data_IF_607735920190
#
_entry.id   IF_607735920190
#
_cell.length_a   1.000
_cell.length_b   1.000
_cell.length_c   1.000
_cell.angle_alpha   90.00
_cell.angle_beta   90.00
_cell.angle_gamma   90.00
#
_symmetry.space_group_name_H-M   'P 1'
#
loop_
_entity.id
_entity.type
_entity.pdbx_description
1 polymer ?
#
# COMPACT_ATOMS: atom_id res chain seq x y z
N UNK A 1 34.66 23.38 31.18
CA UNK A 1 33.82 23.39 30.10
C UNK A 1 34.36 23.06 29.14
N UNK A 2 35.28 22.94 28.46
CA UNK A 2 35.80 21.80 27.34
C UNK A 2 35.02 20.42 27.14
N UNK A 3 35.55 19.74 27.78
CA UNK A 3 34.88 18.46 27.85
C UNK A 3 33.38 18.02 27.77
N UNK A 4 32.93 18.77 28.81
CA UNK A 4 30.97 18.83 28.89
C UNK A 4 30.45 18.90 27.38
N UNK A 5 31.79 19.92 26.53
CA UNK A 5 30.95 20.22 25.14
C UNK A 5 30.95 18.78 24.28
N UNK A 6 32.29 18.57 24.30
CA UNK A 6 32.42 17.16 23.32
C UNK A 6 31.58 16.39 24.04
N UNK A 7 31.49 15.62 24.67
CA UNK A 7 30.49 14.99 25.22
C UNK A 7 29.14 14.92 24.82
N UNK A 8 28.40 16.22 24.96
CA UNK A 8 26.83 16.57 24.46
C UNK A 8 26.75 16.55 22.42
N UNK A 9 28.45 17.08 21.78
CA UNK A 9 28.20 16.27 20.55
C UNK A 9 28.19 15.45 20.28
N UNK A 10 29.04 14.66 20.57
CA UNK A 10 29.25 12.87 20.68
C UNK A 10 27.67 12.44 20.45
N UNK A 11 27.06 12.86 21.94
CA UNK A 11 26.10 12.13 22.19
C UNK A 11 24.93 12.84 20.99
N UNK A 12 24.51 14.31 20.92
CA UNK A 12 23.85 14.29 19.56
C UNK A 12 24.07 13.54 18.10
N UNK A 13 25.40 13.83 18.19
CA UNK A 13 25.56 12.94 16.42
C UNK A 13 25.25 11.45 16.72
N UNK A 14 25.47 11.37 17.44
CA UNK A 14 25.52 9.29 17.65
C UNK A 14 23.30 9.02 17.46
N UNK A 15 23.38 9.78 18.63
CA UNK A 15 21.58 9.80 18.52
C UNK A 15 21.11 9.95 17.26
N UNK A 16 21.25 10.86 16.41
CA UNK A 16 20.61 11.39 15.26
C UNK A 16 21.54 10.64 14.12
N UNK A 17 22.34 10.05 14.06
CA UNK A 17 22.98 8.73 13.51
C UNK A 17 22.75 7.58 13.58
N UNK A 18 22.39 7.11 14.91
CA UNK A 18 21.77 5.76 14.74
C UNK A 18 20.15 5.49 14.59
N UNK A 19 19.04 7.39 14.60
CA UNK A 19 18.12 7.06 14.61
C UNK A 19 17.64 7.42 13.31
N UNK A 20 18.79 8.06 12.17
CA UNK A 20 18.43 8.00 10.75
C UNK A 20 18.90 6.56 10.29
N UNK A 21 19.69 5.93 10.87
CA UNK A 21 20.56 5.04 10.22
C UNK A 21 19.10 3.65 10.58
N UNK A 22 18.70 3.60 11.79
CA UNK A 22 17.43 3.05 12.25
C UNK A 22 16.25 2.61 11.32
N UNK A 23 16.22 4.34 11.18
CA UNK A 23 15.05 4.51 10.13
C UNK A 23 15.14 3.78 8.84
N UNK A 24 16.29 4.33 8.17
CA UNK A 24 16.52 3.87 7.12
C UNK A 24 16.56 2.21 6.98
N UNK A 25 17.37 1.69 8.07
CA UNK A 25 17.17 -0.21 8.24
C UNK A 25 15.40 -0.75 8.33
N UNK A 26 14.97 0.23 9.16
CA UNK A 26 13.81 -1.11 9.29
C UNK A 26 13.01 -0.65 7.87
N UNK A 27 13.13 -0.26 6.55
CA UNK A 27 12.76 -0.62 5.64
C UNK A 27 13.53 -1.71 4.63
N UNK A 28 14.32 -2.38 6.01
CA UNK A 28 15.19 -3.50 5.23
C UNK A 28 15.28 -4.70 6.47
N UNK A 29 14.52 -4.37 6.97
CA UNK A 29 13.93 -5.53 7.67
C UNK A 29 13.15 -6.88 7.54
N UNK A 30 13.04 -7.86 7.33
CA UNK A 30 12.58 -9.44 7.23
C UNK A 30 11.34 -9.62 8.43
N UNK A 31 10.45 -9.51 8.55
CA UNK A 31 9.33 -9.82 10.06
C UNK A 31 9.23 -11.56 9.67
N UNK A 32 9.48 -12.40 10.58
CA UNK A 32 9.20 -13.77 10.00
C UNK A 32 7.78 -14.74 9.59
N UNK A 33 7.66 -15.16 8.61
CA UNK A 33 6.40 -16.19 8.87
C UNK A 33 4.78 -15.67 8.11
N UNK A 34 4.85 -14.87 9.42
CA UNK A 34 3.46 -14.11 9.21
C UNK A 34 2.79 -13.00 8.32
N UNK A 35 4.11 -12.73 7.18
CA UNK A 35 3.81 -11.82 6.26
C UNK A 35 3.27 -12.68 4.62
N UNK A 36 3.53 -13.44 4.46
CA UNK A 36 2.99 -13.00 3.35
C UNK A 36 1.43 -13.87 3.32
N UNK A 37 1.06 -13.39 4.13
CA UNK A 37 -0.83 -13.70 4.37
C UNK A 37 -0.88 -12.26 4.48
N UNK A 38 0.02 -11.81 5.21
CA UNK A 38 -0.93 -9.89 5.17
C UNK A 38 -0.63 -9.28 3.73
N UNK A 39 0.52 -9.28 3.04
CA UNK A 39 0.40 -8.60 1.79
C UNK A 39 -0.59 -9.33 1.05
N UNK A 40 -1.08 -10.88 0.74
CA UNK A 40 -1.91 -11.74 0.24
C UNK A 40 -3.42 -10.84 0.67
N UNK A 41 -3.71 -10.97 1.97
CA UNK A 41 -5.28 -10.03 1.89
C UNK A 41 -5.25 -8.60 1.64
N UNK A 42 -4.04 -7.95 0.91
CA UNK A 42 -3.87 -6.71 0.26
C UNK A 42 -4.39 -6.63 -1.21
N UNK A 43 -3.45 -7.85 -1.58
CA UNK A 43 -3.62 -8.48 -3.34
C UNK A 43 -5.13 -8.81 -3.54
N UNK A 44 -6.29 -8.91 -2.69
CA UNK A 44 -7.32 -9.63 -3.08
C UNK A 44 -7.80 -8.40 -3.06
N UNK A 45 -7.97 -7.11 -2.69
CA UNK A 45 -9.14 -5.87 -2.73
C UNK A 45 -8.93 -5.33 -4.32
N UNK A 46 -9.80 -4.66 -4.40
CA UNK A 46 -10.24 -4.05 -5.75
C UNK A 46 -9.07 -2.88 -5.54
N UNK A 47 -8.37 -2.50 -6.87
CA UNK A 47 -7.06 -1.43 -6.80
C UNK A 47 -7.90 -0.53 -6.04
N UNK A 48 -8.82 0.05 -6.61
CA UNK A 48 -9.37 1.26 -5.93
C UNK A 48 -10.19 1.59 -4.34
N UNK A 49 -9.77 -0.10 -4.26
CA UNK A 49 -10.46 0.35 -2.69
C UNK A 49 -9.23 -0.01 -1.91
N UNK A 50 -7.85 -0.64 -2.45
CA UNK A 50 -6.80 -0.58 -1.82
C UNK A 50 -5.68 0.78 -1.96
N UNK A 51 -6.25 1.75 -2.87
CA UNK A 51 -6.04 3.09 -3.23
C UNK A 51 -7.11 3.56 -2.13
N UNK A 52 -7.78 3.41 -1.62
CA UNK A 52 -8.83 4.19 -0.47
C UNK A 52 -8.10 4.49 0.57
N UNK A 53 -7.18 2.76 1.18
CA UNK A 53 -6.66 2.47 1.99
C UNK A 53 -5.35 3.21 2.48
N UNK A 54 -4.40 3.03 1.29
CA UNK A 54 -2.99 3.74 0.82
C UNK A 54 -3.68 5.27 1.36
N UNK A 55 -4.52 6.05 0.62
CA UNK A 55 -5.03 7.23 1.08
C UNK A 55 -5.57 7.59 2.64
N UNK A 56 -5.79 6.81 2.80
CA UNK A 56 -6.11 6.80 4.62
C UNK A 56 -4.96 6.82 5.26
N UNK A 57 -4.26 5.95 4.63
CA UNK A 57 -3.10 5.78 6.01
C UNK A 57 -2.20 6.82 5.69
N UNK A 58 -2.08 7.62 4.15
CA UNK A 58 -1.31 8.95 3.86
C UNK A 58 -1.86 9.88 5.06
N UNK A 59 -3.52 9.97 5.00
CA UNK A 59 -4.21 11.00 5.82
C UNK A 59 -3.53 10.98 7.54
N UNK A 60 -3.27 9.59 7.82
CA UNK A 60 -2.79 9.28 8.76
C UNK A 60 -1.35 9.23 9.30
N UNK A 61 -0.69 9.80 7.79
CA UNK A 61 0.83 10.35 8.31
C UNK A 61 0.68 11.41 7.46
N UNK A 62 -0.16 12.56 7.73
CA UNK A 62 -0.42 14.07 7.72
C UNK A 62 -0.59 14.71 6.82
N UNK A 63 -0.70 13.97 5.72
CA UNK A 63 -0.78 14.12 4.37
C UNK A 63 -2.19 14.45 3.71
N UNK A 64 -2.15 15.52 2.69
CA UNK A 64 -4.07 15.88 2.18
C UNK A 64 -3.93 15.36 0.85
N UNK A 65 -4.70 15.13 -0.03
CA UNK A 65 -4.74 14.98 -1.65
C UNK A 65 -5.12 16.29 -1.76
N UNK A 66 -4.16 16.92 -2.59
CA UNK A 66 -3.94 18.25 -3.35
C UNK A 66 -5.60 18.42 -4.45
N UNK A 67 -5.91 19.64 -4.06
CA UNK A 67 -6.83 20.33 -5.04
C UNK A 67 -6.71 19.97 -6.77
N UNK A 68 -6.86 19.02 -7.49
CA UNK A 68 -6.48 18.99 -8.70
C UNK A 68 -8.15 19.22 -9.45
N UNK A 69 -7.95 20.01 -10.70
CA UNK A 69 -9.57 19.61 -11.37
C UNK A 69 -9.60 18.41 -12.44
N UNK A 70 -10.91 18.20 -12.49
CA UNK A 70 -11.34 16.63 -12.77
C UNK A 70 -10.95 15.94 -12.03
N UNK A 71 -10.88 16.09 -10.67
CA UNK A 71 -10.59 15.22 -9.23
C UNK A 71 -11.73 14.50 -8.42
N UNK A 72 -12.25 12.99 -8.67
CA UNK A 72 -13.40 12.65 -7.80
C UNK A 72 -13.67 13.07 -6.29
N UNK A 73 -14.67 12.96 -5.82
CA UNK A 73 -14.81 13.03 -4.56
C UNK A 73 -14.22 12.37 -3.70
N UNK A 74 -13.93 11.21 -4.00
CA UNK A 74 -12.44 10.08 -3.12
C UNK A 74 -11.38 10.49 -3.07
N UNK A 75 -11.12 11.60 -4.03
CA UNK A 75 -9.14 12.02 -3.96
C UNK A 75 -8.45 11.15 -5.16
N UNK A 76 -9.11 10.08 -5.57
CA UNK A 76 -8.90 8.90 -6.73
C UNK A 76 -8.79 9.41 -8.17
N UNK A 77 -8.02 9.31 -9.20
CA UNK A 77 -8.54 9.42 -10.51
C UNK A 77 -9.19 8.16 -11.14
N UNK A 78 -9.86 8.47 -11.67
CA UNK A 78 -10.73 7.25 -12.73
C UNK A 78 -10.02 6.72 -13.19
N UNK A 79 -8.89 6.82 -13.94
CA UNK A 79 -8.06 6.37 -15.15
C UNK A 79 -6.69 5.54 -14.58
N UNK A 80 -6.60 5.95 -13.20
CA UNK A 80 -5.42 4.84 -11.96
C UNK A 80 -4.28 6.01 -12.36
N UNK A 81 -3.80 6.86 -12.95
CA UNK A 81 -3.06 8.24 -12.44
C UNK A 81 -2.42 8.34 -11.17
N UNK A 82 -1.40 8.93 -11.00
CA UNK A 82 -0.37 9.31 -9.89
C UNK A 82 -1.15 10.19 -9.33
N UNK A 83 -1.28 10.25 -8.17
CA UNK A 83 -2.47 11.46 -7.17
C UNK A 83 -1.07 12.65 -6.28
N UNK A 84 -1.17 13.76 -6.83
CA UNK A 84 -0.74 14.53 -6.01
C UNK A 84 -1.09 14.72 -4.24
N UNK A 85 -0.05 14.67 -3.18
CA UNK A 85 -0.26 14.53 -1.87
C UNK A 85 0.10 16.16 -1.46
N UNK A 86 -0.11 16.95 -0.55
CA UNK A 86 0.62 17.99 0.25
C UNK A 86 0.48 17.96 1.80
N UNK A 87 1.57 18.35 2.56
CA UNK A 87 2.32 18.23 3.99
C UNK A 87 2.85 18.93 4.08
N UNK A 88 2.51 19.61 4.95
CA UNK A 88 3.27 21.13 5.50
C UNK A 88 4.29 22.23 4.18
N UNK A 89 3.25 22.24 3.12
CA UNK A 89 3.92 22.88 2.18
C UNK A 89 4.44 22.32 1.01
N UNK A 90 4.72 21.08 1.21
CA UNK A 90 5.67 20.00 0.71
C UNK A 90 4.83 18.96 -0.35
N UNK A 91 4.80 19.52 -1.63
CA UNK A 91 3.69 18.59 -2.86
C UNK A 91 4.32 16.98 -2.82
N UNK A 92 3.77 16.06 -2.96
CA UNK A 92 4.95 14.68 -2.98
C UNK A 92 3.72 14.13 -3.82
N UNK A 93 3.96 13.14 -4.60
CA UNK A 93 3.67 12.28 -5.55
C UNK A 93 3.42 10.72 -5.36
N UNK A 94 2.47 10.52 -5.06
CA UNK A 94 1.33 8.81 -4.93
C UNK A 94 1.45 8.28 -5.97
N UNK A 95 2.41 7.55 -5.80
CA UNK A 95 1.74 6.35 -7.10
C UNK A 95 1.58 4.62 -6.30
N UNK A 96 0.14 4.39 -6.92
CA UNK A 96 -0.16 3.41 -6.53
C UNK A 96 0.30 1.78 -7.25
N UNK A 97 1.25 1.27 -7.72
CA UNK A 97 1.85 -0.20 -8.31
C UNK A 97 0.84 -1.00 -7.88
N UNK A 98 -0.28 -1.42 -8.55
CA UNK A 98 -1.40 -2.33 -8.51
C UNK A 98 -1.26 -3.72 -9.65
N UNK A 99 -0.92 -5.12 -9.50
CA UNK A 99 -0.74 -5.99 -10.67
C UNK A 99 -0.70 -7.24 -9.96
N UNK A 100 -1.05 -8.52 -10.78
CA UNK A 100 -1.26 -9.55 -10.65
C UNK A 100 0.02 -10.55 -10.42
N UNK A 101 1.37 -9.63 -11.08
CA UNK A 101 2.63 -9.89 -10.40
C UNK A 101 2.99 -9.48 -9.04
N UNK A 102 2.85 -10.46 -7.70
CA UNK A 102 3.28 -9.67 -6.51
C UNK A 102 4.97 -9.04 -6.34
N UNK A 103 5.01 -8.69 -7.66
CA UNK A 103 6.69 -8.03 -7.39
C UNK A 103 6.20 -6.59 -8.59
N UNK A 104 7.44 -5.83 -7.96
CA UNK A 104 7.12 -4.71 -8.52
C UNK A 104 8.57 -4.25 -8.91
N UNK A 105 8.97 -4.25 -10.68
CA UNK A 105 10.02 -4.24 -11.30
C UNK A 105 10.59 -2.61 -11.86
N UNK A 106 11.79 -2.74 -11.66
CA UNK A 106 12.48 -1.65 -12.09
C UNK A 106 12.10 -0.68 -12.98
N UNK A 107 11.43 -1.06 -13.69
CA UNK A 107 10.44 -0.04 -14.91
C UNK A 107 9.48 0.68 -14.35
N UNK A 108 8.94 -0.28 -13.49
CA UNK A 108 7.84 0.53 -13.04
C UNK A 108 7.81 1.88 -12.27
N UNK A 109 9.07 2.21 -12.05
CA UNK A 109 10.06 2.91 -11.32
C UNK A 109 10.07 4.63 -12.55
N UNK A 110 10.60 3.83 -13.39
CA UNK A 110 11.19 4.71 -14.76
C UNK A 110 10.08 5.95 -15.21
N UNK A 111 10.33 7.11 -15.12
CA UNK A 111 9.70 8.34 -15.81
C UNK A 111 8.73 8.78 -14.42
N UNK A 112 8.64 8.32 -12.79
CA UNK A 112 8.13 8.79 -11.93
C UNK A 112 9.05 10.44 -11.47
N UNK A 113 10.31 10.47 -11.65
CA UNK A 113 10.50 11.66 -11.31
C UNK A 113 10.74 12.59 -12.05
N UNK A 114 10.46 12.40 -13.46
CA UNK A 114 9.90 13.21 -14.43
C UNK A 114 8.52 13.57 -14.27
N UNK A 115 7.47 12.92 -14.13
CA UNK A 115 6.52 13.01 -13.33
C UNK A 115 6.11 14.15 -12.47
N UNK A 116 6.94 13.77 -11.53
CA UNK A 116 6.58 14.63 -10.48
C UNK A 116 7.43 15.84 -10.13
N UNK A 117 8.20 16.27 -11.26
CA UNK A 117 8.85 17.23 -11.68
C UNK A 117 7.69 17.78 -12.82
N UNK A 118 7.14 17.31 -13.61
CA UNK A 118 5.92 18.10 -13.96
C UNK A 118 5.45 18.68 -13.37
N UNK A 119 4.77 17.94 -12.15
CA UNK A 119 3.69 18.17 -11.51
C UNK A 119 3.94 19.18 -10.35
N UNK A 120 5.38 19.69 -10.54
CA UNK A 120 5.70 20.31 -9.54
C UNK A 120 5.64 19.70 -7.49
N UNK A 121 6.25 18.30 -7.67
CA UNK A 121 6.48 17.68 -6.53
C UNK A 121 7.45 17.39 -6.06
N UNK A 122 8.12 17.70 -5.14
CA UNK A 122 9.74 17.52 -4.57
C UNK A 122 10.31 15.67 -4.36
N UNK A 123 8.79 15.50 -3.78
CA UNK A 123 8.76 14.03 -3.14
C UNK A 123 8.17 12.94 -4.15
N UNK A 124 8.37 11.44 -4.09
CA UNK A 124 7.80 10.53 -5.24
C UNK A 124 7.76 9.30 -3.67
N UNK A 125 6.10 8.89 -3.78
CA UNK A 125 5.94 7.41 -2.86
C UNK A 125 5.59 6.43 -3.68
N UNK A 126 5.84 5.57 -3.94
CA UNK A 126 5.25 4.05 -4.74
C UNK A 126 5.24 3.55 -3.86
N UNK A 127 3.32 2.96 -4.08
CA UNK A 127 2.68 1.76 -2.67
C UNK A 127 2.73 0.54 -3.72
N UNK A 128 2.69 -0.57 -3.29
CA UNK A 128 1.90 -1.47 -3.88
C UNK A 128 1.70 -2.73 -2.67
N UNK A 129 0.81 -3.57 -3.25
CA UNK A 129 0.01 -4.96 -2.11
C UNK A 129 1.50 -5.58 -2.35
N UNK A 130 2.25 -5.79 -3.44
CA UNK A 130 3.31 -7.09 -3.71
C UNK A 130 4.65 -6.64 -2.62
N UNK A 131 5.84 -6.89 -3.11
CA UNK A 131 7.07 -6.38 -2.88
C UNK A 131 8.02 -5.46 -4.12
N UNK A 132 8.46 -4.90 -3.72
CA UNK A 132 9.93 -4.32 -4.97
C UNK A 132 10.61 -5.56 -5.08
N UNK A 133 11.50 -5.62 -6.57
CA UNK A 133 12.70 -5.96 -6.71
C UNK A 133 13.80 -4.90 -6.53
N UNK A 134 15.28 -6.17 -5.98
CA UNK A 134 16.01 -5.11 -5.39
C UNK A 134 16.85 -4.52 -6.33
N UNK A 135 16.25 -4.32 -7.88
CA UNK A 135 16.65 -3.13 -8.35
C UNK A 135 15.72 -2.31 -8.37
N UNK A 136 14.85 -2.16 -8.44
CA UNK A 136 13.65 -0.98 -7.82
C UNK A 136 13.92 -0.13 -6.88
N UNK A 137 14.57 -1.31 -5.31
CA UNK A 137 15.10 -0.53 -4.34
C UNK A 137 16.56 0.27 -5.09
N UNK A 138 17.11 -0.28 -5.57
CA UNK A 138 18.39 0.57 -6.34
C UNK A 138 17.78 1.39 -6.66
N UNK A 139 16.99 1.51 -7.86
CA UNK A 139 16.80 2.86 -8.42
C UNK A 139 16.12 3.85 -7.92
N UNK A 140 15.60 3.55 -6.83
CA UNK A 140 14.36 4.40 -5.51
C UNK A 140 15.24 5.01 -4.86
N UNK A 141 16.54 4.57 -4.49
CA UNK A 141 17.42 5.20 -3.80
C UNK A 141 18.18 6.05 -4.30
N UNK A 142 18.45 6.04 -5.79
CA UNK A 142 19.10 6.54 -6.71
C UNK A 142 18.29 8.60 -6.80
N UNK A 143 17.08 8.18 -6.99
CA UNK A 143 15.93 8.75 -7.14
C UNK A 143 15.17 9.91 -6.46
N UNK A 144 15.39 9.41 -5.22
CA UNK A 144 14.70 9.58 -3.70
C UNK A 144 13.34 9.60 -4.11
N UNK A 145 13.42 8.15 -4.22
CA UNK A 145 11.67 7.77 -4.24
C UNK A 145 11.53 6.86 -2.80
N UNK A 146 10.17 7.16 -1.88
CA UNK A 146 10.16 6.20 -1.04
C UNK A 146 9.31 5.06 -1.25
N UNK A 147 9.85 3.83 -1.16
CA UNK A 147 8.96 2.50 -1.19
C UNK A 147 8.33 2.37 -0.27
N UNK A 148 6.97 1.65 -0.50
CA UNK A 148 6.14 0.76 0.28
C UNK A 148 5.50 -0.30 0.23
N UNK A 149 5.96 -1.35 0.56
CA UNK A 149 5.38 -2.22 0.06
C UNK A 149 4.43 -3.06 0.68
N UNK A 150 3.89 -4.69 0.54
CA UNK A 150 2.53 -4.67 1.28
C UNK A 150 3.00 -5.37 2.43
N UNK A 151 4.47 -5.62 2.91
CA UNK A 151 4.86 -6.17 4.15
C UNK A 151 4.89 -4.59 5.51
N UNK A 152 5.21 -3.63 4.45
CA UNK A 152 5.55 -2.38 5.53
C UNK A 152 4.41 -1.78 5.33
N UNK A 153 3.02 -2.07 4.46
CA UNK A 153 2.15 -0.90 4.57
C UNK A 153 0.83 -1.77 5.28
N UNK A 154 1.66 -3.33 5.92
CA UNK A 154 0.06 -3.84 6.86
C UNK A 154 -0.03 -3.04 8.10
N UNK A 155 0.90 -3.10 8.32
CA UNK A 155 0.60 -2.80 10.01
C UNK A 155 -0.22 -1.41 10.07
N UNK A 156 -0.12 -0.57 9.29
CA UNK A 156 -1.06 0.78 8.87
C UNK A 156 -2.39 0.76 8.70
N UNK A 157 -2.49 -0.43 8.09
CA UNK A 157 -3.54 -0.69 7.03
C UNK A 157 -4.71 -1.55 8.02
N UNK A 158 -3.91 -2.61 8.81
CA UNK A 158 -4.56 -3.57 9.31
C UNK A 158 -5.97 -3.04 10.18
N UNK A 159 -5.99 -1.44 10.92
CA UNK A 159 -6.74 -1.35 11.46
C UNK A 159 -7.94 -1.15 11.11
N UNK A 160 -7.79 -0.57 9.49
CA UNK A 160 -9.13 -0.07 8.82
C UNK A 160 -9.20 -1.31 8.20
N UNK A 161 -8.58 -2.35 7.54
CA UNK A 161 -9.48 -3.85 7.17
C UNK A 161 -9.90 -4.61 8.03
N UNK A 162 -9.92 -4.77 9.63
CA UNK A 162 -10.21 -5.40 10.32
C UNK A 162 -11.74 -4.41 10.71
N UNK A 163 -12.13 -2.95 10.41
CA UNK A 163 -13.11 -2.16 11.15
C UNK A 163 -13.88 -2.38 9.74
N UNK A 164 -14.90 -2.39 9.69
CA UNK A 164 -16.17 -2.23 8.60
C UNK A 164 -17.18 -1.67 9.50
N UNK A 165 -17.61 -0.31 8.43
CA UNK A 165 -17.90 0.92 9.10
C UNK A 165 -17.09 2.05 9.45
N UNK A 166 -17.08 3.35 8.65
CA UNK A 166 -16.25 4.18 9.76
C UNK A 166 -17.34 4.89 10.54
N UNK A 167 -16.29 5.61 11.38
CA UNK A 167 -16.43 7.03 11.65
C UNK A 167 -15.64 8.08 11.69
N UNK A 168 -16.45 9.38 11.23
CA UNK A 168 -15.54 10.74 11.18
C UNK A 168 -14.24 10.85 12.25
N UNK A 169 -13.58 11.65 11.75
CA UNK A 169 -12.80 12.55 12.41
C UNK A 169 -12.16 12.33 13.59
N UNK A 170 -11.09 11.18 13.87
CA UNK A 170 -10.40 10.78 14.68
C UNK A 170 -9.30 11.76 14.19
N UNK A 171 -8.65 12.75 15.44
CA UNK A 171 -7.32 13.78 14.79
C UNK A 171 -6.82 12.79 15.88
N UNK A 172 -5.55 12.59 15.29
CA UNK A 172 -4.12 11.36 15.62
C UNK A 172 -3.79 12.52 16.62
N UNK A 173 -3.70 11.07 18.18
CA UNK A 173 -3.14 11.44 19.22
C UNK A 173 -1.68 11.28 19.35
N UNK A 174 -0.84 12.03 19.21
CA UNK A 174 0.43 11.89 19.19
C UNK A 174 1.18 11.09 20.15
N UNK A 175 0.58 9.94 20.74
CA UNK A 175 0.84 9.16 21.82
C UNK A 175 1.98 8.18 22.21
N UNK A 176 2.06 7.42 20.35
CA UNK A 176 2.71 6.41 20.07
C UNK A 176 4.37 6.76 19.69
N UNK A 177 4.73 7.26 19.19
CA UNK A 177 5.93 8.21 19.08
C UNK A 177 6.84 8.09 19.97
N UNK A 178 6.23 8.89 21.55
CA UNK A 178 7.04 9.21 22.68
C UNK A 178 7.52 7.53 23.31
N UNK A 179 7.19 6.39 23.40
CA UNK A 179 7.37 5.51 23.59
C UNK A 179 8.88 4.57 22.90
N UNK A 180 8.90 4.65 21.91
CA UNK A 180 10.09 4.44 21.48
C UNK A 180 11.39 5.22 21.51
N UNK A 181 11.34 6.78 21.41
CA UNK A 181 11.86 7.73 21.80
C UNK A 181 12.81 7.44 23.33
N UNK A 182 12.04 6.81 23.92
CA UNK A 182 12.68 6.37 25.50
C UNK A 182 13.24 5.25 25.40
N UNK A 183 13.47 4.46 25.04
CA UNK A 183 14.63 2.93 24.85
C UNK A 183 16.00 3.71 23.81
N UNK A 184 15.76 4.33 23.00
CA UNK A 184 16.96 5.14 22.29
C UNK A 184 17.30 6.07 23.47
N UNK A 185 17.11 6.96 23.94
CA UNK A 185 17.49 7.85 25.00
C UNK A 185 18.29 7.26 26.47
N UNK A 186 17.30 6.07 26.72
CA UNK A 186 17.65 5.51 28.02
C UNK A 186 19.04 4.55 27.63
N UNK A 187 19.12 4.42 26.41
CA UNK A 187 20.70 3.63 26.28
C UNK A 187 21.73 4.68 25.69
N UNK A 188 21.50 5.72 25.55
CA UNK A 188 22.48 6.78 25.57
C UNK A 188 22.97 7.42 26.67
N UNK A 189 21.41 7.07 27.73
CA UNK A 189 22.05 7.71 29.28
C UNK A 189 22.68 6.70 29.78
N UNK A 190 22.53 5.40 29.27
CA UNK A 190 23.31 4.23 30.21
C UNK A 190 25.10 4.44 29.72
N UNK A 191 25.39 5.11 28.46
CA UNK A 191 26.76 5.25 28.23
C UNK A 191 27.23 6.75 28.76
N UNK A 192 25.99 7.62 29.05
CA UNK A 192 26.78 9.29 30.10
C UNK A 192 27.01 8.81 31.00
N UNK A 193 26.01 7.94 31.91
CA UNK A 193 25.88 7.02 32.79
C UNK A 193 27.57 6.62 33.79
N UNK A 194 27.82 5.44 32.42
CA UNK A 194 28.87 5.13 32.82
C UNK A 194 30.36 5.88 32.88
N UNK A 195 30.41 6.45 31.66
CA UNK A 195 31.30 7.93 31.79
C UNK A 195 31.30 8.82 33.00
N UNK A 196 30.18 9.26 33.50
CA UNK A 196 30.10 9.64 34.92
C UNK A 196 30.64 8.76 36.34
N UNK A 197 30.24 7.73 36.34
CA UNK A 197 30.69 6.69 36.68
C UNK A 197 32.12 6.72 37.45
N UNK A 198 32.66 6.17 36.40
CA UNK A 198 34.14 6.34 36.03
C UNK A 198 34.88 7.98 36.66
N UNK A 199 34.20 8.79 36.08
CA UNK A 199 34.84 10.06 37.04
C UNK A 199 34.06 10.02 38.83
N UNK A 200 33.30 9.33 39.00
CA UNK A 200 33.20 9.14 40.69
C UNK A 200 32.92 7.53 41.64
N UNK A 201 34.39 7.24 40.65
CA UNK A 201 34.99 6.18 41.81
C UNK A 201 34.96 6.17 42.97
N UNK A 202 34.90 7.58 43.67
CA UNK A 202 35.35 7.87 44.53
C UNK A 202 33.56 8.26 45.57
N UNK A 203 33.20 6.90 46.22
CA UNK A 203 32.67 7.17 47.71
C UNK A 203 31.55 5.96 48.21
N UNK A 204 31.09 5.23 48.75
CA UNK A 204 30.91 4.00 49.07
C UNK A 204 29.10 4.12 49.83
N UNK A 205 28.61 2.94 49.37
CA UNK A 205 27.95 2.24 49.99
C UNK A 205 26.04 2.85 50.75
N UNK A 206 24.96 2.22 50.55
CA UNK A 206 23.79 2.11 51.58
C UNK A 206 22.02 2.21 50.75
N UNK A 207 21.72 1.11 50.92
CA UNK A 207 21.53 0.44 51.62
C UNK A 207 19.92 0.12 51.65
N UNK A 208 19.78 -1.70 51.70
CA UNK A 208 18.44 -1.85 51.80
C UNK A 208 17.26 -1.01 51.45
N UNK A 209 15.79 -1.50 50.81
CA UNK A 209 14.82 -2.56 51.09
C UNK A 209 13.80 -2.63 50.11
N UNK A 210 13.35 -3.68 50.55
CA UNK A 210 12.35 -4.32 48.77
C UNK A 210 11.03 -4.72 49.81
N UNK A 211 9.89 -5.22 49.63
CA UNK A 211 8.14 -4.30 49.48
C UNK A 211 7.33 -5.05 50.01
N UNK A 212 6.16 -4.53 49.76
CA UNK A 212 4.90 -4.75 50.04
C UNK A 212 3.96 -5.41 49.41
N UNK A 213 3.69 -6.69 49.24
CA UNK A 213 1.94 -6.98 48.50
C UNK A 213 0.90 -7.34 48.78
N UNK A 214 0.21 -6.52 48.74
CA UNK A 214 -1.50 -7.23 49.43
C UNK A 214 -2.71 -7.49 48.58
N UNK A 215 -3.19 -8.41 48.27
CA UNK A 215 -4.37 -8.89 47.42
C UNK A 215 -5.38 -9.61 48.29
N UNK A 216 -6.53 -9.54 48.32
CA UNK A 216 -7.47 -10.63 47.78
C UNK A 216 -8.65 -10.19 47.07
N UNK A 217 -8.95 -11.03 46.11
CA UNK A 217 -9.79 -12.52 46.42
C UNK A 217 -11.18 -11.92 46.95
N UNK A 218 -12.66 -11.87 46.27
CA UNK A 218 -12.76 -13.10 45.58
C UNK A 218 -14.38 -12.45 45.19
N UNK A 219 -14.64 -12.65 43.94
CA UNK A 219 -16.00 -13.33 43.71
C UNK A 219 -16.56 -14.06 42.71
N UNK A 220 -17.29 -15.29 42.09
CA UNK A 220 -17.33 -15.64 40.56
C UNK A 220 -18.78 -16.02 40.80
N UNK A 221 -19.70 -15.68 39.69
CA UNK A 221 -21.51 -16.29 39.87
C UNK A 221 -21.78 -15.91 38.32
N UNK A 222 -22.09 -17.22 37.68
CA UNK A 222 -22.35 -17.33 36.60
C UNK A 222 -23.77 -16.69 36.20
N UNK A 223 -24.30 -16.36 35.22
CA UNK A 223 -25.87 -16.55 34.48
C UNK A 223 -25.59 -16.92 32.77
N UNK A 224 -26.08 -17.84 31.89
CA UNK A 224 -25.95 -17.87 30.75
C UNK A 224 -27.34 -17.89 30.30
N UNK A 225 -27.55 -16.97 29.44
CA UNK A 225 -28.91 -17.21 28.50
C UNK A 225 -29.34 -17.09 27.27
N UNK A 226 -29.28 -17.62 26.28
CA UNK A 226 -29.95 -17.91 24.72
C UNK A 226 -31.06 -17.61 25.20
N UNK A 227 -32.44 -17.52 23.78
CA UNK A 227 -31.70 -17.31 22.60
C UNK A 227 -32.76 -15.86 21.88
N UNK A 228 -32.95 -15.65 20.62
CA UNK A 228 -32.72 -16.40 18.92
C UNK A 228 -32.39 -15.60 17.98
N UNK A 229 -31.83 -17.04 17.02
CA UNK A 229 -31.44 -15.49 15.79
C UNK A 229 -32.50 -15.79 14.20
N UNK A 230 -32.12 -14.79 13.86
CA UNK A 230 -33.77 -14.86 12.77
C UNK A 230 -32.95 -15.14 11.77
N UNK A 231 -34.12 -16.08 10.91
CA UNK A 231 -34.21 -17.16 9.72
C UNK A 231 -33.59 -16.16 8.75
N UNK A 232 -32.91 -16.62 7.47
CA UNK A 232 -32.40 -16.16 6.30
C UNK A 232 -33.58 -15.65 5.39
N UNK A 233 -33.61 -14.42 4.60
CA UNK A 233 -34.50 -13.78 3.71
C UNK A 233 -34.04 -14.60 1.95
N UNK A 234 -34.68 -14.66 1.06
CA UNK A 234 -33.72 -15.31 0.19
C UNK A 234 -33.34 -14.04 -0.95
N UNK A 235 -32.70 -14.73 -1.70
CA UNK A 235 -31.80 -13.78 -2.68
C UNK A 235 -32.79 -13.48 -3.85
N UNK A 236 -32.72 -11.85 -3.96
CA UNK A 236 -33.45 -11.69 -5.13
C UNK A 236 -32.86 -12.25 -6.49
N UNK A 237 -33.24 -12.42 -7.71
CA UNK A 237 -33.02 -12.99 -8.58
C UNK A 237 -32.09 -11.72 -10.10
N UNK A 238 -30.75 -12.14 -10.64
CA UNK A 238 -30.38 -11.41 -11.30
C UNK A 238 -31.46 -10.51 -12.53
N UNK A 239 -31.59 -9.98 -12.19
CA UNK A 239 -32.04 -8.98 -13.22
C UNK A 239 -31.08 -8.20 -14.18
N UNK A 240 -31.19 -8.50 -15.28
CA UNK A 240 -30.00 -8.42 -16.19
C UNK A 240 -30.36 -6.90 -16.36
N UNK A 241 -29.26 -5.82 -16.10
CA UNK A 241 -29.76 -4.54 -15.82
C UNK A 241 -29.55 -4.09 -17.46
N UNK A 242 -30.82 -3.60 -18.12
CA UNK A 242 -31.03 -3.22 -19.45
C UNK A 242 -30.86 -1.66 -19.61
N UNK A 243 -29.85 -1.08 -18.87
CA UNK A 243 -29.17 0.25 -18.92
C UNK A 243 -28.38 0.54 -19.65
N UNK A 244 -27.88 1.11 -20.82
CA UNK A 244 -27.06 1.35 -21.79
C UNK A 244 -25.87 1.86 -21.02
N UNK A 245 -26.02 2.78 -20.19
CA UNK A 245 -24.51 2.85 -19.68
C UNK A 245 -24.08 2.05 -18.67
N UNK A 246 -25.19 1.18 -18.03
CA UNK A 246 -23.98 0.06 -17.25
C UNK A 246 -23.53 -1.08 -17.94
N UNK A 247 -24.01 -1.45 -19.03
CA UNK A 247 -23.20 -2.19 -20.22
C UNK A 247 -21.99 -1.37 -20.67
N UNK A 248 -21.81 -0.06 -21.07
CA UNK A 248 -21.38 0.47 -21.47
C UNK A 248 -19.68 0.52 -20.05
N UNK A 249 -20.19 0.79 -18.65
CA UNK A 249 -19.33 0.54 -17.57
C UNK A 249 -18.68 -0.92 -17.74
N UNK A 250 -19.48 -1.91 -17.85
CA UNK A 250 -18.87 -3.39 -17.84
C UNK A 250 -18.08 -3.70 -19.09
N UNK A 251 -18.24 -3.10 -20.15
CA UNK A 251 -17.21 -2.75 -21.42
C UNK A 251 -15.76 -2.30 -20.85
N UNK A 252 -16.12 -0.87 -20.68
CA UNK A 252 -14.82 -0.63 -19.85
C UNK A 252 -14.01 -1.16 -18.56
N UNK A 253 -14.81 -1.80 -17.52
CA UNK A 253 -13.88 -2.30 -16.92
C UNK A 253 -13.54 -3.89 -17.43
N UNK A 254 -13.88 -4.60 -18.04
CA UNK A 254 -13.39 -6.02 -18.70
C UNK A 254 -12.45 -5.62 -19.96
N UNK A 255 -12.10 -4.55 -20.54
CA UNK A 255 -10.94 -3.54 -21.23
C UNK A 255 -9.89 -3.53 -20.23
N UNK A 256 -10.19 -2.63 -19.20
CA UNK A 256 -9.25 -2.18 -18.19
C UNK A 256 -8.63 -3.43 -17.50
N UNK A 257 -9.38 -4.64 -17.48
CA UNK A 257 -8.98 -5.79 -16.45
C UNK A 257 -8.31 -6.64 -17.41
N UNK A 258 -8.65 -6.65 -19.13
CA UNK A 258 -7.56 -7.59 -19.87
C UNK A 258 -6.33 -6.54 -20.27
N UNK A 259 -6.26 -5.25 -20.08
CA UNK A 259 -4.93 -4.32 -20.21
C UNK A 259 -3.85 -4.65 -18.72
N UNK A 260 -4.35 -5.51 -17.89
CA UNK A 260 -3.45 -5.95 -16.96
C UNK A 260 -2.71 -7.49 -17.09
N UNK A 261 -3.25 -8.25 -18.53
CA UNK A 261 -3.13 -9.32 -18.56
C UNK A 261 -1.61 -9.36 -19.27
N UNK A 262 -0.79 -10.30 -18.72
CA UNK A 262 0.65 -10.30 -19.24
C UNK A 262 0.92 -10.34 -20.89
N UNK A 263 1.38 -9.46 -20.77
CA UNK A 263 1.62 -9.23 -22.80
C UNK A 263 0.45 -8.87 -23.35
N UNK A 264 -0.27 -8.25 -22.43
CA UNK A 264 -0.89 -6.94 -23.43
C UNK A 264 -0.65 -5.44 -23.17
N UNK A 265 -0.16 -5.20 -24.32
CA UNK A 265 -0.27 -3.24 -23.87
C UNK A 265 -1.35 -2.49 -23.54
N UNK A 266 -2.30 -2.98 -24.07
CA UNK A 266 -3.97 -1.79 -24.48
C UNK A 266 -4.61 -2.54 -24.93
N UNK A 267 -6.16 -2.80 -24.08
CA UNK A 267 -6.85 -3.38 -24.45
C UNK A 267 -8.35 -2.27 -24.63
N UNK A 268 -8.95 -1.95 -25.99
CA UNK A 268 -9.96 -1.24 -25.70
C UNK A 268 -10.83 -1.80 -27.17
N UNK A 269 -12.37 -1.06 -26.56
CA UNK A 269 -13.67 -1.79 -27.61
C UNK A 269 -13.49 -0.41 -29.17
N UNK A 270 -13.60 -1.05 -29.68
CA UNK A 270 -13.67 -0.45 -31.12
C UNK A 270 -15.36 -0.24 -31.77
N UNK A 271 -15.96 -1.64 -31.25
CA UNK A 271 -17.12 -1.35 -31.47
C UNK A 271 -18.06 -2.13 -30.09
N UNK A 272 -19.63 -1.54 -30.24
CA UNK A 272 -19.95 -2.28 -29.03
C UNK A 272 -19.89 -4.02 -28.81
N UNK A 273 -19.26 -4.65 -29.71
CA UNK A 273 -19.20 -5.71 -29.74
C UNK A 273 -17.86 -6.48 -30.16
N UNK A 274 -16.20 -5.60 -30.55
CA UNK A 274 -15.17 -5.92 -30.79
C UNK A 274 -14.47 -5.08 -30.17
N UNK A 275 -13.68 -6.10 -29.36
CA UNK A 275 -12.43 -5.65 -28.36
C UNK A 275 -11.33 -5.78 -29.17
N UNK A 276 -10.49 -4.77 -29.15
CA UNK A 276 -8.68 -4.86 -29.66
C UNK A 276 -8.17 -4.69 -28.47
N UNK A 277 -6.76 -6.08 -28.94
CA UNK A 277 -6.10 -6.11 -27.61
C UNK A 277 -4.64 -6.11 -28.41
N UNK A 278 -3.33 -4.86 -28.14
CA UNK A 278 -2.24 -5.19 -28.54
C UNK A 278 -1.54 -5.93 -27.66
N UNK A 279 -0.71 -6.81 -28.14
CA UNK A 279 0.60 -7.35 -27.69
C UNK A 279 1.65 -7.03 -27.61
N UNK A 280 2.22 -7.27 -26.73
CA UNK A 280 3.50 -6.21 -26.20
C UNK A 280 4.46 -6.98 -27.15
N UNK A 281 4.31 -8.58 -27.15
CA UNK A 281 5.63 -9.66 -27.76
C UNK A 281 4.56 -10.39 -28.89
N UNK A 282 5.67 -10.72 -30.00
CA UNK A 282 4.93 -11.44 -30.79
C UNK A 282 4.04 -12.84 -30.73
N UNK A 283 5.16 -13.60 -28.87
CA UNK A 283 5.24 -14.92 -29.13
C UNK A 283 3.76 -15.14 -27.87
N UNK A 284 3.35 -13.84 -27.60
CA UNK A 284 2.47 -14.10 -26.19
C UNK A 284 0.81 -14.49 -27.14
N UNK A 285 0.41 -15.65 -26.35
CA UNK A 285 -1.34 -15.35 -26.32
C UNK A 285 -1.74 -15.26 -25.25
N UNK A 286 -2.30 -14.36 -24.91
CA UNK A 286 -3.49 -14.58 -23.52
C UNK A 286 -4.36 -14.66 -23.35
N UNK A 287 -4.99 -15.60 -24.51
CA UNK A 287 -6.21 -15.90 -24.82
C UNK A 287 -7.10 -16.61 -23.20
N UNK A 288 -6.19 -17.50 -22.53
CA UNK A 288 -6.12 -18.33 -21.68
C UNK A 288 -6.95 -17.47 -20.48
N UNK A 289 -6.31 -16.43 -20.08
CA UNK A 289 -6.57 -15.45 -19.50
C UNK A 289 -7.32 -14.43 -19.16
N UNK A 290 -7.61 -14.02 -20.77
CA UNK A 290 -8.34 -12.73 -20.76
C UNK A 290 -9.97 -13.51 -21.45
N UNK A 291 -10.25 -14.72 -21.50
CA UNK A 291 -11.55 -15.38 -21.65
C UNK A 291 -12.59 -15.18 -20.09
N UNK A 292 -11.83 -16.03 -19.37
CA UNK A 292 -12.43 -15.49 -18.35
C UNK A 292 -12.83 -14.69 -17.54
N UNK A 293 -12.41 -13.32 -17.98
CA UNK A 293 -12.53 -11.73 -18.20
C UNK A 293 -14.28 -11.43 -18.42
N UNK A 294 -14.14 -12.04 -20.08
CA UNK A 294 -15.12 -10.85 -20.98
C UNK A 294 -16.25 -12.61 -20.12
N UNK A 295 -16.49 -13.87 -19.89
CA UNK A 295 -17.26 -14.72 -19.40
C UNK A 295 -17.70 -14.66 -17.97
N UNK A 296 -16.97 -13.50 -17.39
CA UNK A 296 -17.86 -12.99 -16.11
C UNK A 296 -18.95 -12.27 -16.66
N UNK A 297 -18.86 -11.43 -17.77
CA UNK A 297 -19.99 -10.47 -18.29
C UNK A 297 -20.60 -11.56 -19.10
N UNK A 298 -21.59 -11.87 -18.94
CA UNK A 298 -22.56 -12.87 -20.05
C UNK A 298 -23.05 -12.56 -21.65
N UNK A 299 -23.33 -10.94 -21.59
CA UNK A 299 -23.62 -10.51 -22.17
C UNK A 299 -22.32 -9.35 -23.23
N UNK A 300 -20.84 -9.86 -22.68
CA UNK A 300 -20.15 -9.51 -23.78
C UNK A 300 -18.93 -10.63 -23.62
N UNK A 301 -19.53 -11.56 -23.44
CA UNK A 301 -18.91 -12.93 -23.31
C UNK A 301 -18.87 -13.75 -25.20
N UNK A 302 -19.58 -13.63 -25.68
CA UNK A 302 -20.26 -13.62 -27.29
C UNK A 302 -19.40 -12.53 -28.27
N UNK A 303 -18.29 -11.56 -27.36
CA UNK A 303 -17.64 -10.49 -28.09
C UNK A 303 -16.90 -11.29 -29.32
N UNK A 304 -16.49 -10.41 -30.46
CA UNK A 304 -15.05 -10.66 -31.29
C UNK A 304 -13.68 -10.24 -30.72
N UNK A 305 -12.62 -10.93 -30.12
CA UNK A 305 -11.66 -10.22 -30.15
C UNK A 305 -10.65 -10.22 -30.71
N UNK A 306 -10.10 -9.09 -30.85
CA UNK A 306 -8.80 -9.06 -32.23
C UNK A 306 -7.77 -8.51 -31.42
N UNK A 307 -6.55 -9.60 -31.53
CA UNK A 307 -5.25 -9.66 -31.23
C UNK A 307 -4.39 -8.85 -32.21
N UNK A 308 -3.97 -7.62 -31.85
CA UNK A 308 -2.84 -6.86 -32.71
C UNK A 308 -1.48 -7.33 -32.16
N UNK A 309 -1.07 -7.80 -32.87
CA UNK A 309 0.54 -8.18 -32.81
C UNK A 309 1.17 -6.65 -32.77
N UNK A 310 2.57 -6.69 -32.17
CA UNK A 310 2.93 -5.12 -31.79
C UNK A 310 3.55 -4.49 -33.40
N UNK A 311 4.08 -3.34 -32.92
CA UNK A 311 4.25 -2.62 -34.26
C UNK A 311 5.58 -2.93 -34.62
N UNK A 312 5.46 -3.17 -35.94
CA UNK A 312 6.89 -3.44 -36.83
C UNK A 312 6.66 -5.42 -36.63
N UNK A 313 5.86 -5.87 -36.07
CA UNK A 313 5.43 -6.84 -36.42
C UNK A 313 5.43 -7.83 -37.28
N UNK A 314 5.58 -9.14 -38.10
CA UNK A 314 5.37 -9.68 -39.34
C UNK A 314 4.09 -10.39 -39.30
N UNK A 315 3.55 -10.64 -38.22
CA UNK A 315 2.37 -11.84 -38.09
C UNK A 315 1.17 -10.99 -38.69
N UNK A 316 0.19 -12.02 -38.70
CA UNK A 316 -1.04 -11.83 -39.03
C UNK A 316 -1.77 -11.20 -37.75
N UNK A 317 -2.55 -10.34 -38.26
CA UNK A 317 -3.57 -9.98 -36.76
C UNK A 317 -4.67 -11.34 -36.69
N UNK A 318 -4.92 -11.63 -35.32
CA UNK A 318 -5.39 -13.08 -34.98
C UNK A 318 -6.57 -12.49 -34.60
N UNK A 319 -7.81 -13.54 -34.81
CA UNK A 319 -9.20 -13.45 -34.56
C UNK A 319 -9.64 -14.22 -33.28
N UNK A 320 -10.55 -14.37 -32.19
CA UNK A 320 -10.92 -14.97 -31.40
C UNK A 320 -12.11 -14.70 -31.03
N UNK A 321 -12.90 -16.14 -30.60
CA UNK A 321 -14.30 -15.32 -29.31
C UNK A 321 -14.39 -16.35 -28.57
N UNK A 322 -14.56 -16.05 -27.00
CA UNK A 322 -14.09 -16.86 -25.86
C UNK A 322 -15.29 -17.51 -25.99
N UNK A 323 -16.66 -17.27 -26.12
CA UNK A 323 -18.00 -18.16 -26.20
C UNK A 323 -18.94 -17.96 -27.17
N UNK A 324 -18.53 -19.00 -28.25
CA UNK A 324 -19.70 -19.13 -29.35
C UNK A 324 -21.22 -19.25 -28.49
N UNK A 325 -21.99 -18.56 -29.74
CA UNK A 325 -23.35 -18.22 -29.49
C UNK A 325 -23.96 -19.81 -29.50
#
# INVERSE_FOLDING_TARGET
MMPTLIALIVFALSGLGLTAWLRRNQAARPAPASTERSADELSKLRWRDFAKLVLQVMRARGYRVATEEGLPADGIPTDGSDIVLEREGVRTLLSCKYGSGAVVGAQALLGLAKSATLRGTGEVIVVTPGRFEEEAARIARQQNIELIDGQSLWPEVRPYVSGGTAPAEAVPSNATATRMIGLAWGGAAVIGGLAWMLAQGMQPVGGDAAPQIDAPAHAIAHTAATTPQPTPQPTPVSVVPTEPAALEARRREAANAITTLFGVDRALWSTQSTLLVYLSAEDVDPTTDLCPLLERYPELAASRVQLQPPAGSSKPVRFKQCRTY
#
